data_IF_429188774496
#
_entry.id   IF_429188774496
#
_cell.length_a   1.000
_cell.length_b   1.000
_cell.length_c   1.000
_cell.angle_alpha   90.00
_cell.angle_beta   90.00
_cell.angle_gamma   90.00
#
_symmetry.space_group_name_H-M   'P 1'
#
loop_
_entity.id
_entity.type
_entity.pdbx_description
1 polymer ?
#
# COMPACT_ATOMS: atom_id res chain seq x y z
N UNK A 1 -13.85 0.78 -11.80
CA UNK A 1 -14.08 -0.61 -11.05
C UNK A 1 -15.48 -1.24 -11.02
N UNK A 2 -15.32 -2.51 -10.85
CA UNK A 2 -16.42 -3.60 -10.51
C UNK A 2 -16.97 -3.79 -9.30
N UNK A 3 -18.28 -4.57 -9.26
CA UNK A 3 -18.88 -4.30 -8.07
C UNK A 3 -18.17 -5.62 -6.77
N UNK A 4 -17.25 -6.41 -7.27
CA UNK A 4 -16.51 -7.00 -6.66
C UNK A 4 -14.95 -6.60 -6.36
N UNK A 5 -14.73 -5.46 -7.00
CA UNK A 5 -13.37 -5.10 -6.94
C UNK A 5 -13.47 -3.64 -6.11
N UNK A 6 -14.82 -3.53 -5.70
CA UNK A 6 -15.63 -2.43 -4.60
C UNK A 6 -15.91 -2.81 -3.36
N UNK A 7 -16.16 -4.32 -3.29
CA UNK A 7 -16.36 -4.65 -1.99
C UNK A 7 -14.95 -5.42 -1.42
N UNK A 8 -14.53 -6.22 -2.42
CA UNK A 8 -12.66 -6.13 -1.45
C UNK A 8 -12.11 -4.69 -1.48
N UNK A 9 -11.79 -4.11 -1.71
CA UNK A 9 -11.46 -2.73 -1.57
C UNK A 9 -12.01 -2.53 0.14
N UNK A 10 -13.28 -2.43 0.16
CA UNK A 10 -14.03 -2.28 1.34
C UNK A 10 -13.52 -3.07 2.34
N UNK A 11 -13.29 -4.56 2.13
CA UNK A 11 -12.40 -5.30 2.54
C UNK A 11 -11.60 -5.01 3.39
N UNK A 12 -10.25 -4.56 2.49
CA UNK A 12 -8.82 -4.41 2.49
C UNK A 12 -9.20 -2.87 3.53
N UNK A 13 -9.93 -2.01 3.43
CA UNK A 13 -9.80 -0.77 4.02
C UNK A 13 -10.40 -1.00 5.51
N UNK A 14 -11.71 -1.57 5.92
CA UNK A 14 -11.85 -1.88 6.68
C UNK A 14 -11.09 -2.86 7.79
N UNK A 15 -10.72 -3.87 7.58
CA UNK A 15 -9.03 -4.24 8.00
C UNK A 15 -8.08 -3.85 8.68
N UNK A 16 -7.70 -2.81 7.58
CA UNK A 16 -6.42 -1.83 7.80
C UNK A 16 -6.49 -0.43 8.39
N UNK A 17 -7.64 -0.32 8.91
CA UNK A 17 -8.11 1.33 9.32
C UNK A 17 -7.40 1.59 10.24
N UNK A 18 -6.76 0.58 10.96
CA UNK A 18 -5.85 0.63 12.41
C UNK A 18 -4.65 0.05 12.19
N UNK A 19 -4.27 -0.78 10.75
CA UNK A 19 -3.04 -1.58 10.42
C UNK A 19 -2.29 -0.94 9.45
N UNK A 20 -0.95 -1.10 9.30
CA UNK A 20 -0.24 -0.61 8.69
C UNK A 20 -0.15 -1.29 7.57
N UNK A 21 -0.29 -1.10 6.11
CA UNK A 21 -0.31 -1.96 4.80
C UNK A 21 0.66 -0.91 3.73
N UNK A 22 1.38 -2.07 3.30
CA UNK A 22 2.64 -1.88 2.22
C UNK A 22 1.26 -1.88 0.87
N UNK A 23 1.80 -0.83 0.06
CA UNK A 23 1.19 -0.86 -1.17
C UNK A 23 2.43 -1.56 -2.68
N UNK A 24 1.97 -2.62 -2.67
CA UNK A 24 2.68 -3.67 -3.20
C UNK A 24 2.83 -3.23 -4.92
N UNK A 25 1.51 -2.11 -5.38
CA UNK A 25 1.97 -1.75 -6.84
C UNK A 25 3.12 -0.65 -6.84
N UNK A 26 3.22 -0.02 -6.20
CA UNK A 26 4.31 1.27 -5.50
C UNK A 26 5.91 0.10 -5.82
N UNK A 27 5.91 -0.94 -5.10
CA UNK A 27 7.30 -1.67 -4.78
C UNK A 27 7.11 -2.50 -6.15
N UNK A 28 5.96 -2.95 -6.94
CA UNK A 28 6.25 -3.58 -8.07
C UNK A 28 7.10 -2.64 -9.43
N UNK A 29 6.23 -1.76 -9.61
CA UNK A 29 6.88 -0.42 -10.74
C UNK A 29 8.24 -0.09 -10.08
N UNK A 30 8.85 -0.31 -8.88
CA UNK A 30 10.37 0.12 -8.79
C UNK A 30 10.13 1.75 -8.33
N UNK A 31 8.80 2.27 -7.85
CA UNK A 31 8.75 3.50 -7.18
C UNK A 31 9.04 4.00 -5.92
N UNK A 32 10.00 3.06 -4.84
CA UNK A 32 10.06 2.97 -3.62
C UNK A 32 9.40 2.06 -2.95
N UNK A 33 8.83 2.64 -1.73
CA UNK A 33 8.04 1.51 -1.27
C UNK A 33 6.70 2.74 -0.67
N UNK A 34 5.50 2.17 -0.56
CA UNK A 34 4.44 2.87 -0.03
C UNK A 34 3.13 2.44 1.27
N UNK A 35 3.37 2.90 2.39
CA UNK A 35 2.91 2.22 3.57
C UNK A 35 2.01 3.33 4.01
N UNK A 36 0.88 2.31 4.01
CA UNK A 36 -1.05 3.87 4.62
C UNK A 36 -1.63 2.97 5.79
N UNK A 37 -2.00 3.47 6.51
CA UNK A 37 -3.36 2.93 7.29
C UNK A 37 -4.36 3.04 6.48
N UNK A 38 -5.08 2.05 6.39
CA UNK A 38 -6.32 1.70 5.75
C UNK A 38 -7.48 3.15 5.77
N UNK A 39 -8.92 2.97 5.06
CA UNK A 39 -9.80 3.54 5.15
C UNK A 39 -9.82 5.23 4.58
N UNK A 40 -11.17 5.42 4.46
CA UNK A 40 -11.17 6.55 3.14
C UNK A 40 -9.87 7.91 3.76
N UNK A 41 -9.51 8.10 5.64
CA UNK A 41 -8.68 8.66 5.52
C UNK A 41 -8.12 8.32 6.42
N UNK A 42 -6.48 8.40 6.37
CA UNK A 42 -5.52 7.61 6.78
C UNK A 42 -4.11 8.55 6.83
N UNK A 43 -3.50 8.03 7.23
CA UNK A 43 -1.71 8.53 7.40
C UNK A 43 -1.41 7.31 6.49
N UNK A 44 0.36 7.94 5.70
CA UNK A 44 1.00 7.50 5.00
C UNK A 44 2.86 7.57 5.57
N UNK A 45 3.26 6.69 4.64
CA UNK A 45 4.64 6.67 4.57
C UNK A 45 4.98 6.95 2.79
N UNK A 46 5.56 7.56 2.31
CA UNK A 46 6.10 6.89 1.20
C UNK A 46 7.80 7.42 1.30
N UNK A 47 8.52 6.10 0.21
CA UNK A 47 9.68 5.98 0.36
C UNK A 47 10.01 6.45 -1.22
N UNK A 48 10.79 7.00 -1.29
CA UNK A 48 10.98 7.10 -2.57
C UNK A 48 12.96 6.49 -3.17
N UNK A 49 12.76 5.94 -4.03
CA UNK A 49 14.20 4.81 -4.57
C UNK A 49 15.68 6.32 -4.19
N UNK A 50 15.38 7.70 -4.02
CA UNK A 50 16.47 8.25 -3.74
C UNK A 50 16.75 8.63 -2.34
N UNK A 51 15.73 7.53 -1.74
CA UNK A 51 16.13 7.99 -0.14
C UNK A 51 15.63 9.27 0.54
N UNK A 52 14.51 9.69 -0.38
CA UNK A 52 13.32 10.81 0.21
C UNK A 52 12.28 9.82 1.07
N UNK A 53 12.02 10.04 2.47
CA UNK A 53 11.00 9.58 3.32
C UNK A 53 10.15 10.79 3.43
N UNK A 54 8.53 10.83 2.64
CA UNK A 54 7.94 11.80 2.90
C UNK A 54 6.50 10.99 3.97
N UNK A 55 5.98 12.08 5.25
CA UNK A 55 4.89 11.25 5.83
C UNK A 55 3.58 12.62 5.65
N UNK A 56 2.52 11.76 5.85
CA UNK A 56 1.37 12.95 6.07
C UNK A 56 0.32 11.95 6.21
N UNK A 57 -1.00 12.77 5.75
CA UNK A 57 -2.61 12.13 5.83
C UNK A 57 -2.69 12.44 4.23
N UNK A 58 -4.37 11.36 3.97
CA UNK A 58 -5.10 11.34 2.93
C UNK A 58 -6.45 11.46 2.95
N UNK A 59 -6.98 12.01 2.47
CA UNK A 59 -8.13 12.33 2.14
C UNK A 59 -9.37 11.51 0.96
N UNK A 60 -10.20 11.21 1.23
CA UNK A 60 -11.17 9.93 0.16
C UNK A 60 -10.25 9.48 -0.79
N UNK A 61 -9.42 8.76 0.28
CA UNK A 61 -8.89 7.15 -0.75
C UNK A 61 -10.19 6.07 -1.55
N UNK A 62 -10.42 6.01 -2.40
CA UNK A 62 -11.28 5.27 -3.22
C UNK A 62 -10.76 5.05 -4.30
N UNK A 63 -11.02 3.95 -5.00
CA UNK A 63 -11.03 2.78 -4.45
C UNK A 63 -9.70 2.18 -4.35
N UNK A 64 -8.38 2.87 -4.75
CA UNK A 64 -7.03 2.82 -4.67
C UNK A 64 -6.56 4.30 -3.74
N UNK A 65 -5.55 3.99 -3.54
CA UNK A 65 -4.68 5.27 -2.60
C UNK A 65 -4.77 6.63 -3.94
N UNK A 66 -4.39 6.26 -5.45
CA UNK A 66 -4.63 6.65 -6.54
C UNK A 66 -5.37 7.78 -6.89
N UNK A 67 -6.82 7.93 -6.07
CA UNK A 67 -7.66 9.13 -6.02
C UNK A 67 -7.53 9.83 -4.93
N UNK A 68 -6.85 9.26 -3.67
CA UNK A 68 -6.48 10.12 -2.72
C UNK A 68 -5.88 11.59 -2.38
N UNK A 69 -6.44 12.14 -2.20
CA UNK A 69 -5.53 13.89 -1.59
C UNK A 69 -4.57 13.67 -0.44
N UNK A 70 -3.31 13.38 -1.12
CA UNK A 70 -2.11 13.46 -0.21
C UNK A 70 -1.90 14.67 0.50
N UNK A 71 -2.20 15.17 1.73
CA UNK A 71 -1.57 16.21 2.20
C UNK A 71 -0.04 15.83 3.09
N UNK A 72 1.23 16.58 2.57
CA UNK A 72 2.20 16.00 2.88
C UNK A 72 2.26 17.21 4.50
N UNK A 73 3.15 15.78 5.51
CA UNK A 73 2.76 16.82 6.69
C UNK A 73 4.48 17.05 7.12
N UNK A 74 5.38 16.20 6.86
CA UNK A 74 6.86 16.02 6.84
C UNK A 74 7.35 15.47 5.52
N UNK A 75 8.64 15.97 5.29
CA UNK A 75 9.63 15.08 4.22
C UNK A 75 11.35 15.27 5.04
N UNK A 76 11.74 14.38 4.78
CA UNK A 76 12.77 13.57 5.17
C UNK A 76 13.99 13.32 3.55
N UNK A 77 15.33 13.75 3.42
CA UNK A 77 15.93 13.50 2.42
C UNK A 77 17.18 12.83 3.50
N UNK A 78 17.28 11.44 3.35
CA UNK A 78 18.61 10.85 3.79
C UNK A 78 19.41 10.21 2.79
N UNK A 79 20.28 9.80 3.36
CA UNK A 79 21.54 9.71 2.04
C UNK A 79 21.42 8.35 1.26
N UNK A 80 20.44 7.38 1.78
CA UNK A 80 19.82 6.34 0.97
C UNK A 80 18.49 5.62 1.24
N UNK A 81 18.53 5.18 0.74
CA UNK A 81 17.25 4.48 0.14
C UNK A 81 16.98 3.38 1.94
N UNK A 82 17.96 2.79 2.32
CA UNK A 82 18.35 2.02 3.44
C UNK A 82 18.32 2.79 4.29
N UNK A 83 18.52 4.19 4.85
CA UNK A 83 18.43 4.90 6.08
C UNK A 83 17.29 5.09 5.98
N UNK A 84 16.60 5.87 4.62
CA UNK A 84 14.92 6.30 4.99
C UNK A 84 14.36 5.05 5.35
N UNK A 85 14.22 3.95 4.60
CA UNK A 85 13.90 2.58 5.36
C UNK A 85 13.90 2.33 6.69
N UNK A 86 15.26 2.84 7.19
CA UNK A 86 15.16 2.62 8.80
C UNK A 86 14.42 3.68 9.83
N UNK A 87 14.45 4.79 8.91
CA UNK A 87 13.85 5.68 9.57
C UNK A 87 12.22 5.64 9.53
N UNK A 88 11.83 5.17 8.51
CA UNK A 88 10.31 4.59 8.14
C UNK A 88 9.77 3.49 8.98
N UNK A 89 10.71 2.50 9.50
CA UNK A 89 10.61 1.13 10.91
C UNK A 89 10.57 2.44 12.03
N UNK A 90 11.24 2.99 12.14
CA UNK A 90 11.25 3.80 13.42
C UNK A 90 10.36 4.83 13.74
N UNK A 91 10.06 5.38 12.58
CA UNK A 91 8.95 6.18 12.69
C UNK A 91 7.06 5.97 13.17
N UNK A 92 7.55 4.43 12.38
CA UNK A 92 6.19 3.39 12.33
C UNK A 92 6.03 2.84 13.63
N UNK A 93 7.18 2.85 14.09
CA UNK A 93 7.03 1.97 15.44
C UNK A 93 6.58 0.60 15.72
N UNK A 94 6.29 0.18 16.71
CA UNK A 94 6.21 -0.99 17.20
C UNK A 94 5.12 -1.71 16.94
N UNK A 95 4.05 -1.03 16.42
CA UNK A 95 2.71 -1.48 15.76
C UNK A 95 2.77 -1.49 14.06
N UNK A 96 3.59 -0.77 13.42
CA UNK A 96 4.56 -0.67 12.17
C UNK A 96 4.33 -2.32 11.90
N UNK A 97 6.14 -2.64 13.24
CA UNK A 97 6.67 -3.66 12.87
C UNK A 97 5.73 -4.95 12.62
N UNK A 98 4.55 -4.61 13.68
CA UNK A 98 3.87 -5.78 13.86
C UNK A 98 3.23 -5.96 12.73
N UNK A 99 2.70 -5.18 12.18
CA UNK A 99 0.96 -5.16 10.95
C UNK A 99 2.29 -6.04 9.75
N UNK A 100 3.31 -5.12 9.51
CA UNK A 100 4.35 -5.73 8.52
C UNK A 100 4.71 -6.99 8.61
N UNK A 101 5.06 -7.75 9.93
CA UNK A 101 5.52 -9.04 9.93
C UNK A 101 4.34 -10.27 10.16
N UNK A 102 3.22 -9.35 10.65
CA UNK A 102 1.88 -10.55 10.31
C UNK A 102 1.48 -10.97 9.09
N UNK A 103 0.98 -12.45 8.66
CA UNK A 103 0.80 -13.34 8.01
C UNK A 103 -0.70 -13.62 7.46
N UNK A 104 -1.75 -12.52 8.16
CA UNK A 104 -2.83 -12.44 7.81
C UNK A 104 -3.63 -11.18 7.32
N UNK A 105 -2.33 -10.70 5.99
CA UNK A 105 -3.12 -9.42 4.91
C UNK A 105 -3.80 -10.10 4.13
N UNK A 106 -4.86 -9.22 4.11
CA UNK A 106 -5.75 -9.75 3.36
C UNK A 106 -4.87 -9.27 1.24
N UNK A 107 -4.98 -9.92 0.33
CA UNK A 107 -4.26 -9.54 -0.81
C UNK A 107 -4.61 -8.19 -1.44
N UNK A 108 -3.81 -7.23 -1.39
CA UNK A 108 -3.98 -5.59 -1.80
C UNK A 108 -4.63 -5.88 -2.90
N UNK A 109 -4.72 -6.81 -4.17
CA UNK A 109 -5.52 -7.26 -5.59
C UNK A 109 -5.96 -8.37 -5.11
N UNK A 110 -7.41 -8.00 -5.96
CA UNK A 110 -8.00 -9.04 -5.67
C UNK A 110 -7.41 -10.36 -6.47
N UNK A 111 -7.35 -11.60 -5.91
CA UNK A 111 -6.91 -12.98 -7.12
C UNK A 111 -8.21 -13.21 -8.24
N UNK A 112 -7.28 -13.36 -9.18
CA UNK A 112 -7.67 -13.71 -10.71
C UNK A 112 -8.67 -14.60 -10.35
N UNK A 113 -10.11 -14.03 -11.41
CA UNK A 113 -11.32 -14.82 -11.48
C UNK A 113 -11.07 -16.56 -11.86
N UNK A 114 -11.25 -17.30 -11.49
CA UNK A 114 -11.12 -18.82 -11.91
C UNK A 114 -11.99 -18.89 -13.43
N UNK A 115 -13.04 -18.12 -13.38
CA UNK A 115 -13.30 -17.99 -15.31
C UNK A 115 -12.63 -17.73 -15.64
N UNK A 116 -11.19 -16.07 -15.36
CA UNK A 116 -10.24 -15.76 -16.54
C UNK A 116 -8.74 -16.68 -16.19
N UNK A 117 -8.31 -17.41 -15.52
CA UNK A 117 -7.59 -18.66 -15.15
C UNK A 117 -7.43 -19.48 -16.33
N UNK A 118 -8.48 -19.87 -17.20
CA UNK A 118 -8.64 -20.46 -18.29
C UNK A 118 -8.45 -19.97 -19.69
N UNK A 119 -8.64 -18.60 -19.87
CA UNK A 119 -8.66 -17.53 -20.86
C UNK A 119 -7.24 -17.54 -21.45
N UNK A 120 -6.34 -17.84 -20.82
CA UNK A 120 -4.71 -17.63 -20.71
C UNK A 120 -4.26 -18.66 -21.78
N UNK A 121 -4.58 -20.24 -21.77
CA UNK A 121 -4.18 -20.97 -21.95
C UNK A 121 -4.53 -21.21 -23.68
N UNK A 122 -5.02 -20.88 -24.38
CA UNK A 122 -5.06 -20.72 -25.89
C UNK A 122 -4.06 -21.55 -26.38
N UNK A 123 -3.73 -23.31 -26.35
CA UNK A 123 -2.80 -23.86 -26.76
C UNK A 123 -2.86 -24.14 -27.91
N UNK A 124 -2.57 -23.25 -28.99
CA UNK A 124 -2.29 -23.20 -30.41
C UNK A 124 -0.62 -24.59 -30.55
N UNK A 125 -1.42 -25.60 -30.74
CA UNK A 125 -0.42 -26.86 -31.18
C UNK A 125 -0.41 -26.30 -32.73
#
# INVERSE_FOLDING_TARGET
MNQKEFEHWLKVTASSEYRWVEDEITRLNGRGALYYTGGENGIYMRLSPDGKLTAGTYEGAIPHIGEALFTQKTEHQYASFSEASQAALEFGGIQFLVDMLSSDRIPQIPPPDEESAWMGMDMTM
#
